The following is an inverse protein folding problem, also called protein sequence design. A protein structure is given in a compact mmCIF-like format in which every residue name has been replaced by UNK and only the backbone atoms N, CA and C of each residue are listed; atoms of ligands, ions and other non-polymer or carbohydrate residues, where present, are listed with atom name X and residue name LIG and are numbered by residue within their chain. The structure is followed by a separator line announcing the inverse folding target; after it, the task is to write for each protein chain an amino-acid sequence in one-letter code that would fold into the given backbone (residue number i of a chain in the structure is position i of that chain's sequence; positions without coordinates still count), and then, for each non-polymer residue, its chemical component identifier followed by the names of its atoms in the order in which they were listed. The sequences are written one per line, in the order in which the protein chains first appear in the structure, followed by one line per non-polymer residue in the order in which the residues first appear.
data_IF_544550428757
#
_entry.id   IF_544550428757
#
_cell.length_a   1.000
_cell.length_b   1.000
_cell.length_c   1.000
_cell.angle_alpha   90.00
_cell.angle_beta   90.00
_cell.angle_gamma   90.00
#
_symmetry.space_group_name_H-M   'P 1'
#
loop_
_entity.id
_entity.type
_entity.pdbx_description
1 polymer ?
#
# COMPACT_ATOMS: atom_id res chain seq x y z
N UNK A 1 2.97 -39.56 -9.50
CA UNK A 1 1.65 -38.59 -9.36
C UNK A 1 2.60 -37.10 -9.39
N UNK A 2 2.20 -35.96 -9.66
CA UNK A 2 2.87 -34.72 -9.64
C UNK A 2 1.62 -33.87 -8.42
N UNK A 3 2.10 -33.96 -7.53
CA UNK A 3 1.31 -33.01 -6.56
C UNK A 3 1.60 -31.76 -6.88
N UNK A 4 0.56 -30.90 -7.32
CA UNK A 4 0.56 -29.34 -7.38
C UNK A 4 -0.16 -28.66 -6.55
N UNK A 5 0.13 -28.11 -6.02
CA UNK A 5 -0.71 -27.75 -5.00
C UNK A 5 -1.15 -26.44 -5.22
N UNK A 6 -2.18 -25.28 -4.39
CA UNK A 6 -3.06 -24.31 -5.31
C UNK A 6 -1.89 -23.08 -4.24
N UNK A 7 -1.83 -22.11 -4.34
CA UNK A 7 -1.40 -21.33 -3.91
C UNK A 7 -1.82 -20.59 -2.62
N UNK A 8 -1.92 -19.93 -1.78
CA UNK A 8 -2.10 -18.96 -0.97
C UNK A 8 -1.75 -17.87 -1.23
N UNK A 9 -2.79 -17.11 -0.73
CA UNK A 9 -2.30 -15.37 -1.39
C UNK A 9 -1.27 -15.30 -0.65
N UNK A 10 -0.71 -15.55 0.68
CA UNK A 10 0.74 -15.52 1.10
C UNK A 10 1.42 -15.96 0.18
N UNK A 11 1.70 -17.05 -0.53
CA UNK A 11 2.65 -17.68 -1.30
C UNK A 11 2.63 -17.06 -2.27
N UNK A 12 1.17 -16.67 -3.32
CA UNK A 12 1.40 -15.51 -4.16
C UNK A 12 2.33 -14.62 -4.29
N UNK A 13 1.76 -13.88 -3.04
CA UNK A 13 2.73 -12.60 -2.44
C UNK A 13 4.13 -12.83 -2.19
N UNK A 14 4.43 -14.12 -2.03
CA UNK A 14 5.94 -14.42 -1.86
C UNK A 14 6.55 -15.04 -2.91
N UNK A 15 5.75 -15.16 -4.44
CA UNK A 15 6.54 -15.93 -5.41
C UNK A 15 6.56 -16.72 -5.25
N UNK A 16 5.94 -18.10 -4.28
CA UNK A 16 6.76 -19.22 -4.05
C UNK A 16 6.63 -20.32 -5.50
N UNK A 17 7.62 -21.02 -5.55
CA UNK A 17 7.65 -21.58 -6.86
C UNK A 17 6.76 -23.07 -6.53
N UNK A 18 6.41 -23.97 -7.64
CA UNK A 18 6.10 -25.21 -7.66
C UNK A 18 4.09 -25.23 -7.34
N UNK A 19 3.84 -23.45 -7.22
CA UNK A 19 2.29 -23.71 -6.75
C UNK A 19 1.80 -23.36 -8.08
N UNK A 20 -0.04 -23.64 -7.78
CA UNK A 20 -0.70 -23.29 -9.37
C UNK A 20 -1.68 -21.85 -8.71
N UNK A 21 -1.71 -21.19 -9.28
CA UNK A 21 -2.67 -19.82 -8.88
C UNK A 21 -4.60 -20.07 -9.32
N UNK A 22 -4.74 -20.08 -8.33
CA UNK A 22 -6.46 -20.10 -8.61
C UNK A 22 -6.93 -18.86 -8.83
N UNK A 23 -8.26 -18.47 -8.79
CA UNK A 23 -8.93 -17.38 -8.72
C UNK A 23 -9.06 -16.59 -7.09
N UNK A 24 -9.60 -17.35 -6.18
CA UNK A 24 -10.01 -17.41 -4.67
C UNK A 24 -8.50 -16.79 -4.18
N UNK A 25 -7.47 -17.27 -4.73
CA UNK A 25 -5.98 -16.82 -4.34
C UNK A 25 -5.84 -15.74 -4.59
N UNK A 26 -5.75 -15.15 -6.35
CA UNK A 26 -5.41 -14.17 -6.55
C UNK A 26 -6.49 -12.74 -5.68
N UNK A 27 -7.77 -12.76 -5.69
CA UNK A 27 -8.40 -11.93 -5.02
C UNK A 27 -8.08 -11.66 -3.97
N UNK A 28 -8.17 -13.19 -3.04
CA UNK A 28 -7.48 -12.81 -1.71
C UNK A 28 -6.11 -12.29 -1.33
N UNK A 29 -5.37 -12.15 -2.47
CA UNK A 29 -3.68 -11.53 -2.65
C UNK A 29 -4.50 -9.76 -2.57
N UNK A 30 -5.29 -9.69 -3.43
CA UNK A 30 -5.59 -8.54 -3.73
C UNK A 30 -6.40 -7.53 -2.88
N UNK A 31 -7.06 -8.10 -2.18
CA UNK A 31 -7.57 -7.57 -0.25
C UNK A 31 -7.18 -6.78 0.19
N UNK A 32 -7.16 -5.84 0.21
CA UNK A 32 -6.74 -4.57 0.93
C UNK A 32 -6.01 -4.55 2.29
N UNK A 33 -4.73 -4.58 2.88
CA UNK A 33 -4.53 -5.09 4.30
C UNK A 33 -4.47 -3.18 5.01
N UNK A 34 -4.96 -3.50 6.05
CA UNK A 34 -4.87 -2.76 7.36
C UNK A 34 -3.33 -2.48 7.56
N UNK A 35 -3.47 -0.92 7.44
CA UNK A 35 -1.94 -0.78 8.27
C UNK A 35 -1.97 0.00 9.33
N UNK A 36 -1.46 -0.67 10.21
CA UNK A 36 -1.61 0.35 11.85
C UNK A 36 -1.03 1.59 11.91
N UNK A 37 -1.62 2.50 12.12
CA UNK A 37 -1.40 3.72 12.17
C UNK A 37 -0.97 4.28 13.80
N UNK A 38 0.32 4.88 13.72
CA UNK A 38 1.18 5.27 14.29
C UNK A 38 2.28 6.41 13.79
N UNK A 39 3.28 7.09 14.80
CA UNK A 39 3.76 8.29 14.56
C UNK A 39 4.71 7.86 13.11
N UNK A 40 5.03 6.95 12.34
CA UNK A 40 6.13 6.30 11.80
C UNK A 40 4.80 5.13 11.35
N UNK A 41 4.77 5.27 10.21
CA UNK A 41 3.51 3.93 9.78
C UNK A 41 4.51 2.91 8.84
N UNK A 42 4.49 1.89 9.45
CA UNK A 42 5.30 0.75 8.95
C UNK A 42 4.62 -0.04 7.81
N UNK A 43 5.03 -0.18 6.43
CA UNK A 43 4.30 -0.59 5.42
C UNK A 43 5.41 -1.70 5.08
N UNK A 44 4.90 -3.35 5.40
CA UNK A 44 5.41 -4.25 4.70
C UNK A 44 4.86 -5.02 3.07
N UNK A 45 5.66 -4.47 2.45
CA UNK A 45 5.01 -4.71 1.11
C UNK A 45 4.93 -6.46 0.74
N UNK A 46 4.93 -7.12 1.64
CA UNK A 46 5.27 -8.73 1.39
C UNK A 46 3.50 -8.98 1.64
N UNK A 47 3.02 -8.04 2.52
CA UNK A 47 1.54 -8.46 3.64
C UNK A 47 0.45 -8.25 2.78
N UNK A 48 0.43 -7.36 1.47
CA UNK A 48 0.00 -7.14 0.60
C UNK A 48 0.38 -6.63 -0.59
N UNK A 49 -0.93 -6.82 -1.85
CA UNK A 49 -0.81 -5.92 -2.86
C UNK A 49 -1.50 -4.43 -2.50
N UNK A 50 -2.70 -4.32 -1.99
CA UNK A 50 -3.30 -3.06 -1.27
C UNK A 50 -3.47 -2.66 0.35
N UNK A 51 -3.53 -1.51 0.50
CA UNK A 51 -2.95 -1.12 1.78
C UNK A 51 -4.63 -0.25 2.12
N UNK A 52 -4.93 -0.41 3.31
CA UNK A 52 -6.24 0.52 3.97
C UNK A 52 -5.18 1.13 5.23
N UNK A 53 -5.13 3.00 5.36
CA UNK A 53 -4.48 3.27 6.39
C UNK A 53 -5.94 4.76 7.16
N UNK A 54 -6.12 4.38 7.98
CA UNK A 54 -7.18 5.64 9.25
C UNK A 54 -6.17 6.34 9.77
N UNK A 55 -5.89 7.81 9.51
CA UNK A 55 -4.94 8.37 9.94
C UNK A 55 -5.58 9.23 11.17
N UNK A 56 -5.02 9.30 12.45
CA UNK A 56 -5.57 9.69 13.81
C UNK A 56 -4.64 10.75 13.92
N UNK A 57 -3.76 11.25 13.65
CA UNK A 57 -2.72 12.59 13.77
C UNK A 57 -1.93 12.35 12.22
N UNK A 58 -1.01 13.36 12.50
CA UNK A 58 0.00 13.58 11.20
C UNK A 58 0.82 12.99 11.41
N UNK A 59 1.02 12.18 10.36
CA UNK A 59 1.83 10.64 10.41
C UNK A 59 3.01 10.90 9.10
N UNK A 60 4.13 9.49 9.42
CA UNK A 60 5.18 9.70 8.28
C UNK A 60 4.87 8.51 7.87
N UNK A 61 4.33 8.40 6.27
CA UNK A 61 4.98 6.61 5.74
C UNK A 61 6.32 6.70 5.93
N UNK A 62 6.57 5.26 6.49
CA UNK A 62 7.94 5.10 6.55
C UNK A 62 8.64 4.27 5.51
N UNK A 63 10.01 4.03 5.20
CA UNK A 63 10.48 3.07 4.83
C UNK A 63 9.90 1.50 4.45
N UNK A 64 9.09 1.43 3.19
CA UNK A 64 9.08 0.01 3.00
C UNK A 64 9.54 -1.14 2.94
N UNK A 65 9.61 -1.87 3.81
CA UNK A 65 9.74 -2.88 3.69
C UNK A 65 9.35 -3.84 3.14
N UNK A 66 10.25 -5.26 2.51
CA UNK A 66 10.26 -6.23 1.56
C UNK A 66 9.84 -6.04 0.30
N UNK A 67 10.20 -4.95 -0.59
CA UNK A 67 10.10 -4.04 -1.90
C UNK A 67 10.34 -5.73 -2.83
N UNK A 68 9.14 -5.47 -3.85
CA UNK A 68 9.54 -6.03 -5.18
C UNK A 68 9.07 -5.56 -6.24
N UNK A 69 10.29 -5.09 -6.86
CA UNK A 69 10.02 -4.08 -7.88
C UNK A 69 9.06 -4.87 -9.28
N UNK A 70 8.41 -4.43 -9.36
CA UNK A 70 7.38 -4.49 -10.48
C UNK A 70 6.00 -4.42 -9.31
N UNK A 71 6.01 -4.58 -8.61
CA UNK A 71 4.63 -4.59 -7.40
C UNK A 71 4.18 -3.35 -7.94
N UNK A 72 2.52 -3.26 -7.68
CA UNK A 72 2.01 -2.35 -8.01
C UNK A 72 0.49 -2.17 -6.77
N UNK A 73 0.23 -0.93 -6.48
CA UNK A 73 -1.35 -0.90 -6.08
C UNK A 73 -1.57 0.24 -5.62
N UNK A 74 -2.37 -0.19 -4.21
CA UNK A 74 -3.19 1.30 -3.86
C UNK A 74 -3.00 1.40 -1.93
N UNK A 75 -2.91 2.32 -1.81
CA UNK A 75 -2.92 2.98 -0.21
C UNK A 75 -3.98 3.73 -0.04
N UNK A 76 -5.21 3.16 0.32
CA UNK A 76 -6.66 3.91 0.69
C UNK A 76 -6.14 5.00 2.14
N UNK A 77 -6.19 6.11 1.87
CA UNK A 77 -5.84 6.79 3.02
C UNK A 77 -7.56 7.30 3.71
N UNK A 78 -7.50 7.16 4.65
CA UNK A 78 -8.81 7.88 5.43
C UNK A 78 -8.71 8.83 6.50
N UNK A 79 -8.86 9.88 6.43
CA UNK A 79 -9.14 10.98 7.98
C UNK A 79 -10.07 10.48 8.58
N UNK A 80 -9.32 10.83 9.79
CA UNK A 80 -10.17 10.60 11.29
C UNK A 80 -11.51 11.07 11.43
N UNK A 81 -12.07 11.14 12.42
CA UNK A 81 -13.28 12.03 12.33
C UNK A 81 -12.78 13.70 12.70
N UNK A 82 -11.68 13.48 13.55
CA UNK A 82 -11.33 15.12 12.94
C UNK A 82 -11.13 16.02 11.77
N UNK A 83 -9.76 15.27 11.42
CA UNK A 83 -9.85 15.70 10.02
C UNK A 83 -8.43 16.59 10.32
N UNK A 84 -7.93 17.11 8.89
CA UNK A 84 -7.07 17.92 8.92
C UNK A 84 -5.51 17.23 9.09
N UNK A 85 -5.61 16.30 9.00
CA UNK A 85 -4.11 15.14 9.41
C UNK A 85 -3.16 15.31 8.27
N UNK A 86 -1.91 15.33 8.40
CA UNK A 86 -1.37 15.73 7.30
C UNK A 86 -0.21 14.36 6.95
N UNK A 87 0.33 13.74 6.33
CA UNK A 87 0.89 12.55 5.77
C UNK A 87 2.66 13.00 4.86
N UNK A 88 3.77 12.62 5.56
CA UNK A 88 4.42 12.78 4.91
C UNK A 88 5.51 11.60 4.57
N UNK A 89 6.40 11.50 3.73
CA UNK A 89 6.50 10.37 3.01
C UNK A 89 7.97 10.08 3.20
N UNK A 90 8.57 8.48 3.66
CA UNK A 90 9.82 8.41 3.78
C UNK A 90 10.46 8.82 2.22
N UNK A 91 11.90 9.10 1.94
CA UNK A 91 12.65 9.51 0.37
C UNK A 91 12.51 8.31 -0.42
N UNK A 92 12.15 7.02 -0.16
CA UNK A 92 12.05 5.70 -0.80
C UNK A 92 10.75 6.13 -1.97
N UNK A 93 9.99 7.07 -1.14
CA UNK A 93 8.82 7.46 -2.36
C UNK A 93 8.74 8.32 -3.11
N UNK A 94 8.86 8.46 -4.40
CA UNK A 94 8.70 9.25 -5.30
C UNK A 94 7.91 9.99 -6.36
N UNK A 95 7.96 11.44 -6.06
CA UNK A 95 6.60 12.08 -6.35
C UNK A 95 6.98 12.04 -8.18
N UNK A 96 5.88 12.89 -8.78
CA UNK A 96 6.06 13.78 -10.33
C UNK A 96 6.61 15.09 -9.94
N UNK A 97 7.41 15.41 -10.88
CA UNK A 97 8.08 16.31 -10.24
C UNK A 97 8.51 16.88 -9.10
N UNK A 98 8.79 16.09 -8.22
CA UNK A 98 9.94 16.07 -6.68
C UNK A 98 8.87 16.95 -5.56
N UNK A 99 7.59 17.35 -5.65
CA UNK A 99 6.29 17.46 -4.99
C UNK A 99 5.54 16.50 -4.52
N UNK A 100 5.50 16.17 -3.10
CA UNK A 100 4.60 15.73 -2.30
C UNK A 100 3.32 15.83 -2.73
N UNK A 101 2.36 14.71 -2.44
CA UNK A 101 1.17 15.18 -2.67
C UNK A 101 0.47 15.32 -1.66
N UNK A 102 -0.87 16.65 -0.99
CA UNK A 102 -1.42 16.50 -0.09
C UNK A 102 -2.26 16.09 0.26
N UNK A 103 -2.99 15.53 0.87
CA UNK A 103 -4.29 14.82 1.64
C UNK A 103 -5.60 15.61 1.24
N UNK A 104 -6.52 15.10 1.20
CA UNK A 104 -8.00 16.00 1.62
C UNK A 104 -7.90 16.23 3.18
N UNK A 105 -8.47 17.10 3.40
CA UNK A 105 -8.62 17.70 4.92
C UNK A 105 -9.47 17.52 6.28
N UNK A 106 -11.07 17.10 5.00
CA UNK A 106 -12.35 16.72 5.50
C UNK A 106 -12.44 15.65 6.53
N UNK A 107 -12.96 15.54 7.38
CA UNK A 107 -12.89 14.34 8.51
C UNK A 107 -13.56 13.45 7.48
N UNK A 108 -13.03 12.08 7.90
CA UNK A 108 -13.84 10.77 7.27
C UNK A 108 -13.09 10.85 5.30
N UNK A 109 -12.82 12.04 4.78
CA UNK A 109 -12.14 12.19 3.61
C UNK A 109 -11.29 11.26 3.19
N UNK A 110 -11.33 10.36 2.37
CA UNK A 110 -10.23 9.67 1.58
C UNK A 110 -10.28 10.10 0.14
N UNK A 111 -8.66 9.41 0.26
CA UNK A 111 -7.67 9.69 -0.85
C UNK A 111 -7.31 8.54 -1.59
N UNK A 112 -6.88 8.20 -2.71
CA UNK A 112 -6.11 6.63 -3.11
C UNK A 112 -4.94 7.22 -3.47
N UNK A 113 -3.92 6.70 -3.02
CA UNK A 113 -2.52 6.63 -2.95
C UNK A 113 -2.21 5.74 -3.41
N UNK A 114 -1.71 5.85 -5.05
CA UNK A 114 -1.63 4.80 -5.96
C UNK A 114 0.05 4.59 -5.37
N UNK A 115 0.81 3.33 -5.92
CA UNK A 115 2.30 3.21 -5.81
C UNK A 115 2.80 2.38 -6.99
N UNK A 116 3.98 2.01 -7.64
CA UNK A 116 4.82 1.40 -8.68
C UNK A 116 6.04 0.84 -7.64
N UNK A 117 6.44 0.12 -7.89
CA UNK A 117 8.00 -0.48 -7.12
C UNK A 117 9.01 -0.70 -8.42
N UNK A 118 9.49 0.69 -8.75
CA UNK A 118 10.72 0.80 -10.08
C UNK A 118 11.69 0.07 -9.23
N UNK A 119 12.37 0.12 -8.77
CA UNK A 119 13.44 -0.95 -7.54
C UNK A 119 13.43 -0.28 -6.32
N UNK A 120 14.43 -0.69 -5.54
CA UNK A 120 14.70 -0.86 -4.19
C UNK A 120 14.66 0.30 -3.80
N UNK A 121 13.85 1.30 -3.26
CA UNK A 121 13.80 2.85 -2.33
C UNK A 121 13.57 3.40 -3.66
N UNK A 122 12.71 2.93 -4.87
CA UNK A 122 12.12 3.96 -5.81
C UNK A 122 10.61 3.19 -6.37
N UNK A 123 10.02 4.06 -5.08
CA UNK A 123 8.54 3.50 -5.29
C UNK A 123 7.89 5.03 -5.55
N UNK A 124 7.24 4.89 -7.08
CA UNK A 124 6.64 6.58 -7.94
C UNK A 124 5.36 6.54 -6.86
N UNK A 125 4.86 7.39 -6.55
CA UNK A 125 3.27 7.51 -5.41
C UNK A 125 2.96 8.70 -6.41
N UNK A 126 1.09 8.99 -6.73
CA UNK A 126 0.53 9.56 -7.33
C UNK A 126 -1.07 9.55 -6.66
N UNK A 127 -1.50 10.58 -6.36
CA UNK A 127 -3.05 10.84 -5.34
C UNK A 127 -3.94 11.44 -6.33
N UNK A 128 -5.06 10.73 -5.79
CA UNK A 128 -6.39 11.18 -6.69
C UNK A 128 -7.10 11.40 -5.36
N UNK A 129 -7.65 12.31 -4.92
CA UNK A 129 -8.10 12.82 -3.72
C UNK A 129 -10.09 13.01 -3.62
N UNK A 130 -10.16 12.83 -2.97
CA UNK A 130 -11.54 13.18 -2.40
C UNK A 130 -12.80 11.96 -3.16
N UNK A 131 -12.59 10.70 -2.60
CA UNK A 131 -13.65 9.67 -3.08
C UNK A 131 -14.87 10.10 -2.48
N UNK A 132 -15.58 10.44 -3.24
CA UNK A 132 -17.09 10.43 -2.23
C UNK A 132 -17.97 9.24 -3.10
#
# INVERSE_FOLDING_TARGET
TVNISIATAAQFRANTADKVLDTDGVWSAAEPVALTDAATVAVDMSAGLNFKLTIGGNRTLGQPTNQKKGQSGVITITQDGTGSRTLAYHSSYKWPGGTDGVLSTAAGAKDSLKYYVHDTDVIELSLAKGLA
#
